data_IF_946201497618
#
_entry.id   IF_946201497618
#
_cell.length_a   1.000
_cell.length_b   1.000
_cell.length_c   1.000
_cell.angle_alpha   90.00
_cell.angle_beta   90.00
_cell.angle_gamma   90.00
#
_symmetry.space_group_name_H-M   'P 1'
#
loop_
_entity.id
_entity.type
_entity.pdbx_description
1 polymer ?
2 non-polymer ?
3 non-polymer ?
4 water ?
#
# COMPACT_ATOMS: atom_id res chain seq x y z
N UNK A 5 4.43 -3.62 35.02
CA UNK A 5 5.21 -3.38 33.78
C UNK A 5 5.03 -4.53 32.79
N UNK A 6 4.62 -4.20 31.57
CA UNK A 6 4.42 -5.20 30.54
C UNK A 6 5.75 -5.74 30.06
N UNK A 7 5.78 -6.99 29.54
CA UNK A 7 7.02 -7.57 29.05
C UNK A 7 7.63 -6.69 27.96
N UNK A 8 8.94 -6.48 28.04
CA UNK A 8 9.65 -5.63 27.09
C UNK A 8 10.72 -6.41 26.33
N UNK A 9 10.75 -6.24 25.01
CA UNK A 9 11.72 -6.95 24.18
C UNK A 9 13.14 -6.45 24.44
N UNK A 10 14.12 -7.34 24.23
CA UNK A 10 15.52 -7.02 24.44
C UNK A 10 16.01 -5.88 23.55
N UNK A 11 17.17 -5.33 23.88
CA UNK A 11 17.73 -4.23 23.10
C UNK A 11 17.10 -2.89 23.45
N UNK A 12 17.07 -1.99 22.48
CA UNK A 12 16.48 -0.68 22.71
C UNK A 12 17.27 0.17 23.68
N UNK A 13 18.59 0.04 23.64
CA UNK A 13 19.45 0.82 24.53
C UNK A 13 20.00 2.08 23.88
N UNK A 14 19.40 2.47 22.75
CA UNK A 14 19.83 3.69 22.05
C UNK A 14 19.10 4.88 22.64
N UNK A 15 19.47 6.08 22.23
CA UNK A 15 18.84 7.29 22.76
C UNK A 15 17.32 7.25 22.77
N UNK A 16 16.70 6.81 21.69
CA UNK A 16 15.25 6.74 21.64
C UNK A 16 14.70 5.32 21.75
N UNK A 17 15.38 4.49 22.55
CA UNK A 17 14.94 3.12 22.75
C UNK A 17 15.08 2.24 21.53
N UNK A 18 13.98 1.62 21.11
CA UNK A 18 14.01 0.76 19.94
C UNK A 18 13.74 1.53 18.65
N UNK A 19 13.59 2.84 18.76
CA UNK A 19 13.32 3.65 17.58
C UNK A 19 14.33 3.46 16.46
N UNK A 20 15.61 3.52 16.80
CA UNK A 20 16.64 3.35 15.78
C UNK A 20 16.55 2.00 15.08
N UNK A 21 16.28 0.94 15.84
CA UNK A 21 16.16 -0.37 15.24
C UNK A 21 14.90 -0.41 14.37
N UNK A 22 13.86 0.27 14.83
CA UNK A 22 12.60 0.32 14.10
C UNK A 22 12.80 1.01 12.74
N UNK A 23 13.74 1.95 12.70
CA UNK A 23 14.05 2.71 11.48
C UNK A 23 14.98 1.94 10.54
N UNK A 24 15.50 0.82 10.99
CA UNK A 24 16.43 0.04 10.18
C UNK A 24 15.94 -1.36 9.84
N UNK A 25 15.38 -2.03 10.83
CA UNK A 25 14.86 -3.39 10.63
C UNK A 25 13.63 -3.61 11.48
N UNK A 26 12.53 -2.92 11.14
CA UNK A 26 11.27 -3.03 11.88
C UNK A 26 10.69 -4.44 11.96
N UNK A 27 10.82 -5.21 10.88
CA UNK A 27 10.26 -6.56 10.90
C UNK A 27 11.04 -7.47 11.86
N UNK A 28 12.37 -7.34 11.87
CA UNK A 28 13.18 -8.14 12.78
C UNK A 28 12.85 -7.81 14.22
N UNK A 29 12.66 -6.51 14.49
CA UNK A 29 12.32 -6.06 15.83
C UNK A 29 10.99 -6.67 16.26
N UNK A 30 9.97 -6.56 15.41
CA UNK A 30 8.67 -7.08 15.75
C UNK A 30 8.67 -8.61 15.89
N UNK A 31 9.49 -9.29 15.10
CA UNK A 31 9.57 -10.74 15.20
C UNK A 31 10.23 -11.12 16.52
N UNK A 32 11.24 -10.35 16.93
CA UNK A 32 11.91 -10.65 18.20
C UNK A 32 10.96 -10.43 19.37
N UNK A 33 10.04 -9.48 19.24
CA UNK A 33 9.07 -9.23 20.31
C UNK A 33 8.25 -10.50 20.49
N UNK A 34 7.77 -11.07 19.38
CA UNK A 34 6.98 -12.28 19.44
C UNK A 34 7.79 -13.49 19.91
N UNK A 35 9.00 -13.64 19.39
CA UNK A 35 9.85 -14.77 19.76
C UNK A 35 10.20 -14.78 21.25
N UNK A 36 10.45 -13.60 21.79
CA UNK A 36 10.82 -13.49 23.20
C UNK A 36 9.64 -13.41 24.18
N UNK A 37 8.61 -12.67 23.81
CA UNK A 37 7.47 -12.45 24.70
C UNK A 37 6.14 -13.13 24.41
N UNK A 38 5.89 -13.49 23.14
CA UNK A 38 4.63 -14.12 22.81
C UNK A 38 3.64 -13.19 22.13
N UNK A 39 2.34 -13.46 22.34
CA UNK A 39 1.27 -12.68 21.72
C UNK A 39 1.16 -11.23 22.16
N UNK A 40 1.68 -10.91 23.34
CA UNK A 40 1.62 -9.54 23.84
C UNK A 40 3.00 -9.13 24.34
N UNK A 41 3.60 -8.15 23.66
CA UNK A 41 4.92 -7.68 24.06
C UNK A 41 5.09 -6.22 23.70
N UNK A 42 6.07 -5.57 24.29
CA UNK A 42 6.29 -4.16 24.02
C UNK A 42 7.69 -3.80 23.56
N UNK A 43 7.79 -2.64 22.93
CA UNK A 43 9.07 -2.10 22.52
C UNK A 43 8.92 -0.60 22.70
N UNK A 44 10.02 0.11 22.85
CA UNK A 44 9.95 1.55 23.08
C UNK A 44 10.24 2.37 21.85
N UNK A 45 9.30 3.24 21.50
CA UNK A 45 9.43 4.11 20.35
C UNK A 45 9.55 5.52 20.93
N UNK A 46 10.79 5.93 21.20
CA UNK A 46 11.06 7.23 21.79
C UNK A 46 10.36 7.29 23.14
N UNK A 47 9.51 8.30 23.34
CA UNK A 47 8.82 8.41 24.62
C UNK A 47 7.49 7.67 24.66
N UNK A 48 7.31 6.73 23.74
CA UNK A 48 6.06 5.98 23.68
C UNK A 48 6.24 4.47 23.68
N UNK A 49 5.46 3.79 24.51
CA UNK A 49 5.51 2.34 24.59
C UNK A 49 4.53 1.78 23.57
N UNK A 50 4.99 0.83 22.78
CA UNK A 50 4.13 0.20 21.79
C UNK A 50 3.83 -1.22 22.24
N UNK A 51 2.55 -1.53 22.39
CA UNK A 51 2.13 -2.86 22.79
C UNK A 51 1.84 -3.61 21.50
N UNK A 52 2.76 -4.48 21.10
CA UNK A 52 2.61 -5.24 19.88
C UNK A 52 1.85 -6.54 20.10
N UNK A 53 0.70 -6.65 19.44
CA UNK A 53 -0.13 -7.84 19.56
C UNK A 53 0.08 -8.71 18.33
N UNK A 54 0.02 -10.03 18.53
CA UNK A 54 0.17 -10.98 17.44
C UNK A 54 -0.57 -12.27 17.81
N UNK A 55 -0.89 -13.07 16.81
CA UNK A 55 -1.61 -14.30 17.08
C UNK A 55 -3.10 -14.05 16.94
N UNK A 56 -3.86 -15.11 16.70
CA UNK A 56 -5.29 -14.99 16.50
C UNK A 56 -6.06 -14.30 17.63
N UNK A 57 -5.84 -14.76 18.86
CA UNK A 57 -6.55 -14.19 20.00
C UNK A 57 -6.32 -12.70 20.18
N UNK A 58 -5.06 -12.29 20.23
CA UNK A 58 -4.73 -10.88 20.39
C UNK A 58 -5.18 -10.04 19.20
N UNK A 59 -5.02 -10.59 17.99
CA UNK A 59 -5.43 -9.86 16.79
C UNK A 59 -6.94 -9.67 16.74
N UNK A 60 -7.70 -10.65 17.23
CA UNK A 60 -9.15 -10.54 17.22
C UNK A 60 -9.57 -9.34 18.06
N UNK A 61 -8.91 -9.17 19.20
CA UNK A 61 -9.20 -8.04 20.07
C UNK A 61 -8.91 -6.74 19.33
N UNK A 62 -7.75 -6.68 18.69
CA UNK A 62 -7.31 -5.51 17.95
C UNK A 62 -8.29 -5.11 16.85
N UNK A 63 -8.64 -6.07 15.99
CA UNK A 63 -9.52 -5.77 14.87
C UNK A 63 -11.01 -5.64 15.17
N UNK A 64 -11.46 -6.15 16.30
CA UNK A 64 -12.87 -6.05 16.65
C UNK A 64 -13.12 -4.81 17.51
N UNK A 65 -12.05 -4.13 17.87
CA UNK A 65 -12.14 -2.92 18.68
C UNK A 65 -12.53 -1.71 17.85
N UNK A 66 -13.48 -0.93 18.35
CA UNK A 66 -13.92 0.26 17.65
C UNK A 66 -13.17 1.49 18.09
N UNK A 67 -13.51 2.63 17.49
CA UNK A 67 -12.86 3.90 17.80
C UNK A 67 -12.87 4.24 19.28
N UNK A 68 -13.92 3.84 19.98
CA UNK A 68 -14.05 4.12 21.41
C UNK A 68 -13.09 3.32 22.29
N UNK A 69 -12.45 2.33 21.71
CA UNK A 69 -11.50 1.50 22.47
C UNK A 69 -10.08 1.73 21.96
N UNK A 70 -9.90 1.57 20.65
CA UNK A 70 -8.60 1.77 20.01
C UNK A 70 -8.82 2.76 18.88
N UNK A 71 -8.18 3.93 18.97
CA UNK A 71 -8.34 4.97 17.96
C UNK A 71 -7.12 5.13 17.07
N UNK A 72 -7.35 5.33 15.78
CA UNK A 72 -6.26 5.51 14.82
C UNK A 72 -6.02 7.00 14.53
N UNK A 73 -6.92 7.84 15.01
CA UNK A 73 -6.84 9.28 14.79
C UNK A 73 -5.48 9.95 14.96
N UNK A 74 -4.77 9.61 16.03
CA UNK A 74 -3.46 10.21 16.28
C UNK A 74 -2.35 9.18 16.35
N UNK A 75 -2.55 8.05 15.68
CA UNK A 75 -1.57 6.97 15.68
C UNK A 75 -0.46 7.14 14.63
N UNK A 76 -0.67 8.03 13.67
CA UNK A 76 0.31 8.25 12.60
C UNK A 76 0.68 9.72 12.45
N UNK A 77 1.51 10.24 13.37
CA UNK A 77 1.93 11.66 13.33
C UNK A 77 2.66 12.10 12.08
N UNK A 78 3.23 11.15 11.35
CA UNK A 78 3.97 11.48 10.12
C UNK A 78 3.06 11.92 8.97
N UNK A 79 1.75 11.72 9.11
CA UNK A 79 0.83 12.10 8.04
C UNK A 79 0.34 13.54 8.10
N UNK A 80 0.36 14.15 9.28
CA UNK A 80 -0.11 15.53 9.42
C UNK A 80 0.55 16.52 8.45
N UNK A 81 1.88 16.50 8.32
CA UNK A 81 2.56 17.42 7.41
C UNK A 81 2.27 17.12 5.94
N UNK A 82 1.91 15.87 5.66
CA UNK A 82 1.63 15.45 4.30
C UNK A 82 0.23 15.89 3.84
N UNK A 83 -0.78 15.58 4.63
CA UNK A 83 -2.14 15.98 4.28
C UNK A 83 -2.27 17.50 4.38
N UNK A 84 -1.59 18.07 5.38
CA UNK A 84 -1.64 19.51 5.57
C UNK A 84 -2.21 19.88 6.93
N UNK A 105 -16.07 3.80 -3.36
CA UNK A 105 -15.91 2.70 -4.32
C UNK A 105 -17.17 1.84 -4.35
N UNK A 106 -17.72 1.66 -5.54
CA UNK A 106 -18.92 0.84 -5.71
C UNK A 106 -18.81 -0.07 -6.93
N UNK A 107 -19.23 -1.31 -6.75
CA UNK A 107 -19.17 -2.28 -7.85
C UNK A 107 -19.76 -1.74 -9.13
N UNK A 108 -20.73 -0.84 -9.00
CA UNK A 108 -21.38 -0.24 -10.16
C UNK A 108 -20.35 0.51 -11.01
N UNK A 109 -19.42 1.19 -10.34
CA UNK A 109 -18.38 1.94 -11.04
C UNK A 109 -17.12 1.10 -11.27
N UNK A 110 -17.06 -0.07 -10.66
CA UNK A 110 -15.88 -0.92 -10.80
C UNK A 110 -15.57 -1.32 -12.23
N UNK A 111 -16.61 -1.63 -13.01
CA UNK A 111 -16.41 -2.00 -14.41
C UNK A 111 -15.73 -0.84 -15.13
N UNK A 112 -16.22 0.37 -14.89
CA UNK A 112 -15.64 1.55 -15.51
C UNK A 112 -14.20 1.73 -15.09
N UNK A 113 -13.91 1.51 -13.81
CA UNK A 113 -12.54 1.68 -13.33
C UNK A 113 -11.61 0.65 -13.97
N UNK A 114 -12.10 -0.57 -14.16
CA UNK A 114 -11.27 -1.60 -14.78
C UNK A 114 -10.88 -1.18 -16.19
N UNK A 115 -11.82 -0.58 -16.92
CA UNK A 115 -11.52 -0.12 -18.27
C UNK A 115 -10.53 1.04 -18.21
N UNK A 116 -10.67 1.90 -17.21
CA UNK A 116 -9.77 3.03 -17.04
C UNK A 116 -8.36 2.54 -16.77
N UNK A 117 -8.25 1.56 -15.87
CA UNK A 117 -6.95 1.00 -15.52
C UNK A 117 -6.29 0.36 -16.75
N UNK A 118 -7.06 -0.41 -17.51
CA UNK A 118 -6.52 -1.03 -18.72
C UNK A 118 -5.94 0.07 -19.62
N UNK A 119 -6.69 1.16 -19.78
CA UNK A 119 -6.25 2.27 -20.62
C UNK A 119 -4.96 2.90 -20.09
N UNK A 120 -4.86 3.08 -18.78
CA UNK A 120 -3.67 3.68 -18.21
C UNK A 120 -2.46 2.78 -18.39
N UNK A 121 -2.66 1.46 -18.28
CA UNK A 121 -1.54 0.55 -18.44
C UNK A 121 -1.08 0.57 -19.90
N UNK A 122 -2.03 0.54 -20.84
CA UNK A 122 -1.64 0.57 -22.25
C UNK A 122 -0.89 1.86 -22.57
N UNK A 123 -1.29 2.96 -21.93
CA UNK A 123 -0.62 4.23 -22.16
C UNK A 123 0.80 4.20 -21.62
N UNK A 124 0.98 3.56 -20.46
CA UNK A 124 2.31 3.45 -19.83
C UNK A 124 3.28 2.59 -20.62
N UNK A 125 2.78 1.60 -21.35
CA UNK A 125 3.67 0.73 -22.11
C UNK A 125 3.68 1.03 -23.62
N UNK A 126 2.99 2.10 -24.01
CA UNK A 126 2.90 2.48 -25.41
C UNK A 126 4.25 2.68 -26.10
N UNK A 127 5.26 3.10 -25.34
CA UNK A 127 6.58 3.34 -25.92
C UNK A 127 7.61 2.26 -25.63
N UNK A 128 7.15 1.11 -25.12
CA UNK A 128 8.04 0.01 -24.78
C UNK A 128 8.73 -0.64 -25.98
N UNK A 129 8.02 -0.72 -27.10
CA UNK A 129 8.61 -1.33 -28.27
C UNK A 129 8.76 -2.84 -28.13
N UNK A 130 9.66 -3.41 -28.92
CA UNK A 130 9.89 -4.86 -28.93
C UNK A 130 10.54 -5.43 -27.67
N UNK A 131 11.53 -4.72 -27.14
CA UNK A 131 12.23 -5.20 -25.95
C UNK A 131 12.86 -4.03 -25.21
N UNK A 132 13.17 -4.24 -23.94
CA UNK A 132 13.77 -3.18 -23.16
C UNK A 132 13.92 -3.57 -21.70
N UNK A 133 14.22 -2.58 -20.88
CA UNK A 133 14.42 -2.80 -19.46
C UNK A 133 13.73 -1.70 -18.65
N UNK A 134 13.14 -2.08 -17.52
CA UNK A 134 12.46 -1.11 -16.67
C UNK A 134 12.85 -1.33 -15.22
N UNK A 135 12.63 -0.31 -14.40
CA UNK A 135 12.87 -0.43 -12.96
C UNK A 135 11.45 -0.51 -12.42
N UNK A 136 11.14 -1.54 -11.66
CA UNK A 136 9.79 -1.72 -11.13
C UNK A 136 9.26 -0.59 -10.28
N UNK A 137 10.10 -0.03 -9.42
CA UNK A 137 9.64 1.06 -8.57
C UNK A 137 9.24 2.26 -9.43
N UNK A 138 10.11 2.63 -10.37
CA UNK A 138 9.81 3.75 -11.24
C UNK A 138 8.54 3.51 -12.05
N UNK A 139 8.43 2.32 -12.65
CA UNK A 139 7.27 2.00 -13.47
C UNK A 139 5.94 1.96 -12.71
N UNK A 140 5.86 1.13 -11.68
CA UNK A 140 4.62 1.01 -10.93
C UNK A 140 4.25 2.23 -10.09
N UNK A 141 5.24 2.96 -9.59
CA UNK A 141 4.94 4.15 -8.81
C UNK A 141 4.24 5.15 -9.72
N UNK A 142 4.77 5.33 -10.92
CA UNK A 142 4.15 6.27 -11.86
C UNK A 142 2.80 5.74 -12.35
N UNK A 143 2.75 4.48 -12.74
CA UNK A 143 1.49 3.91 -13.23
C UNK A 143 0.35 4.07 -12.24
N UNK A 144 0.63 3.81 -10.96
CA UNK A 144 -0.42 3.89 -9.95
C UNK A 144 -0.85 5.31 -9.64
N UNK A 145 -0.04 6.30 -10.00
CA UNK A 145 -0.43 7.69 -9.79
C UNK A 145 -1.52 7.95 -10.84
N UNK A 146 -1.30 7.45 -12.04
CA UNK A 146 -2.27 7.62 -13.12
C UNK A 146 -3.56 6.86 -12.89
N UNK A 147 -3.47 5.60 -12.46
CA UNK A 147 -4.68 4.83 -12.22
C UNK A 147 -5.47 5.44 -11.06
N UNK A 148 -4.77 5.80 -9.98
CA UNK A 148 -5.43 6.38 -8.82
C UNK A 148 -6.10 7.72 -9.14
N UNK A 149 -5.37 8.62 -9.78
CA UNK A 149 -5.93 9.93 -10.11
C UNK A 149 -7.10 9.82 -11.10
N UNK A 150 -6.96 8.97 -12.11
CA UNK A 150 -8.01 8.82 -13.11
C UNK A 150 -9.29 8.26 -12.52
N UNK A 151 -9.16 7.27 -11.64
CA UNK A 151 -10.33 6.64 -11.03
C UNK A 151 -10.97 7.45 -9.91
N UNK A 152 -10.14 8.06 -9.06
CA UNK A 152 -10.65 8.83 -7.92
C UNK A 152 -11.01 10.28 -8.18
N UNK A 153 -10.25 10.94 -9.04
CA UNK A 153 -10.51 12.34 -9.34
C UNK A 153 -11.17 12.52 -10.70
N UNK A 154 -10.63 11.82 -11.70
CA UNK A 154 -11.19 11.91 -13.04
C UNK A 154 -10.14 11.81 -14.13
N UNK A 155 -10.52 11.27 -15.28
CA UNK A 155 -9.63 11.13 -16.41
C UNK A 155 -9.13 12.50 -16.86
N UNK A 156 -10.00 13.50 -16.79
CA UNK A 156 -9.68 14.86 -17.20
C UNK A 156 -8.47 15.37 -16.40
N UNK A 157 -8.48 15.11 -15.09
CA UNK A 157 -7.40 15.52 -14.21
C UNK A 157 -6.13 14.72 -14.50
N UNK A 158 -6.27 13.40 -14.63
CA UNK A 158 -5.08 12.60 -14.91
C UNK A 158 -4.40 13.05 -16.20
N UNK A 159 -5.19 13.42 -17.20
CA UNK A 159 -4.62 13.85 -18.48
C UNK A 159 -3.81 15.14 -18.39
N UNK A 160 -3.94 15.85 -17.27
CA UNK A 160 -3.18 17.07 -17.07
C UNK A 160 -1.97 16.81 -16.19
N UNK A 161 -1.74 15.54 -15.89
CA UNK A 161 -0.61 15.12 -15.06
C UNK A 161 0.46 14.45 -15.92
N UNK A 162 1.69 14.50 -15.43
CA UNK A 162 2.81 13.85 -16.10
C UNK A 162 3.73 13.28 -15.03
N UNK A 163 4.94 12.88 -15.42
CA UNK A 163 5.87 12.31 -14.46
C UNK A 163 6.22 13.14 -13.24
N UNK A 164 6.11 14.46 -13.35
CA UNK A 164 6.43 15.36 -12.23
C UNK A 164 5.58 15.07 -11.00
N UNK A 165 4.28 14.85 -11.20
CA UNK A 165 3.38 14.59 -10.08
C UNK A 165 3.84 13.34 -9.32
N UNK A 166 4.16 12.27 -10.04
CA UNK A 166 4.62 11.03 -9.43
C UNK A 166 5.91 11.23 -8.64
N UNK A 167 6.83 12.02 -9.20
CA UNK A 167 8.10 12.26 -8.53
C UNK A 167 7.90 13.00 -7.21
N UNK A 168 7.01 13.98 -7.21
CA UNK A 168 6.73 14.75 -6.01
C UNK A 168 5.99 13.90 -4.98
N UNK A 169 5.05 13.09 -5.43
CA UNK A 169 4.30 12.24 -4.51
C UNK A 169 5.25 11.25 -3.85
N UNK A 170 6.24 10.77 -4.60
CA UNK A 170 7.20 9.83 -4.04
C UNK A 170 7.95 10.48 -2.88
N UNK A 171 8.27 11.77 -3.03
CA UNK A 171 8.97 12.51 -1.98
C UNK A 171 8.13 12.62 -0.71
N UNK A 172 6.80 12.68 -0.87
CA UNK A 172 5.93 12.75 0.29
C UNK A 172 6.04 11.43 1.06
N UNK A 173 5.98 10.33 0.33
CA UNK A 173 6.06 9.01 0.94
C UNK A 173 7.41 8.77 1.59
N UNK A 174 8.46 9.34 1.00
CA UNK A 174 9.80 9.19 1.56
C UNK A 174 9.95 10.08 2.80
N UNK A 175 8.96 10.94 3.03
CA UNK A 175 9.01 11.82 4.19
C UNK A 175 8.30 11.26 5.40
N UNK A 176 8.21 9.93 5.49
CA UNK A 176 7.54 9.27 6.60
C UNK A 176 8.47 8.52 7.57
N UNK A 177 9.65 9.10 7.83
CA UNK A 177 10.60 8.50 8.75
C UNK A 177 9.94 8.34 10.13
N UNK A 178 10.16 7.20 10.81
CA UNK A 178 9.58 6.95 12.14
C UNK A 178 9.98 8.00 13.16
N UNK A 179 10.96 8.82 12.82
CA UNK A 179 11.40 9.88 13.71
C UNK A 179 10.24 10.84 13.94
N UNK A 180 9.20 10.70 13.11
CA UNK A 180 8.02 11.55 13.25
C UNK A 180 7.37 11.29 14.60
N UNK A 181 7.64 10.14 15.21
CA UNK A 181 7.07 9.83 16.51
C UNK A 181 7.77 10.63 17.61
N UNK A 182 8.90 11.25 17.26
CA UNK A 182 9.60 12.12 18.19
C UNK A 182 9.01 13.50 17.86
N UNK A 183 9.14 13.90 16.60
CA UNK A 183 8.60 15.17 16.11
C UNK A 183 8.58 15.20 14.58
N UNK A 184 7.40 15.46 13.98
CA UNK A 184 7.26 15.51 12.52
C UNK A 184 7.96 16.69 11.84
N UNK A 185 8.46 17.64 12.63
CA UNK A 185 9.12 18.80 12.04
C UNK A 185 10.61 18.94 12.33
N UNK A 186 11.26 17.83 12.68
CA UNK A 186 12.69 17.87 12.95
C UNK A 186 13.42 18.33 11.69
N UNK A 187 14.54 19.06 11.86
CA UNK A 187 15.31 19.56 10.73
C UNK A 187 16.18 18.51 10.04
N UNK A 188 15.55 17.51 9.45
CA UNK A 188 16.27 16.48 8.73
C UNK A 188 15.90 16.60 7.25
N UNK A 189 16.84 16.21 6.39
CA UNK A 189 16.66 16.31 4.94
C UNK A 189 15.40 15.67 4.37
N UNK A 190 15.03 14.49 4.84
CA UNK A 190 13.84 13.82 4.32
C UNK A 190 12.57 14.62 4.63
N UNK A 191 12.53 15.27 5.79
CA UNK A 191 11.36 16.08 6.16
C UNK A 191 11.38 17.37 5.36
N UNK A 192 12.56 17.92 5.09
CA UNK A 192 12.66 19.14 4.31
C UNK A 192 12.15 18.85 2.89
N UNK A 193 12.56 17.71 2.34
CA UNK A 193 12.13 17.33 0.99
C UNK A 193 10.64 17.02 0.97
N UNK A 194 10.11 16.50 2.07
CA UNK A 194 8.69 16.20 2.20
C UNK A 194 7.91 17.51 2.05
N UNK A 195 8.30 18.52 2.83
CA UNK A 195 7.62 19.81 2.79
C UNK A 195 7.76 20.50 1.44
N UNK A 196 8.94 20.41 0.83
CA UNK A 196 9.16 21.03 -0.46
C UNK A 196 8.29 20.36 -1.52
N UNK A 197 8.20 19.03 -1.45
CA UNK A 197 7.40 18.27 -2.40
C UNK A 197 5.93 18.64 -2.31
N UNK A 198 5.43 18.86 -1.10
CA UNK A 198 4.02 19.23 -0.97
C UNK A 198 3.78 20.58 -1.63
N UNK A 199 4.71 21.53 -1.42
CA UNK A 199 4.57 22.85 -2.03
C UNK A 199 4.59 22.70 -3.56
N UNK A 200 5.41 21.78 -4.04
CA UNK A 200 5.50 21.53 -5.47
C UNK A 200 4.19 20.99 -6.02
N UNK A 201 3.53 20.14 -5.24
CA UNK A 201 2.26 19.58 -5.68
C UNK A 201 1.21 20.67 -5.71
N UNK A 202 1.22 21.56 -4.71
CA UNK A 202 0.26 22.66 -4.70
C UNK A 202 0.44 23.50 -5.96
N UNK A 203 1.69 23.74 -6.34
CA UNK A 203 1.98 24.52 -7.54
C UNK A 203 1.48 23.83 -8.80
N UNK A 204 1.62 22.51 -8.88
CA UNK A 204 1.14 21.78 -10.04
C UNK A 204 -0.38 21.90 -10.14
N UNK A 205 -1.05 21.77 -9.01
CA UNK A 205 -2.51 21.88 -8.99
C UNK A 205 -2.94 23.29 -9.36
N UNK A 206 -2.22 24.29 -8.86
CA UNK A 206 -2.54 25.68 -9.17
C UNK A 206 -2.40 25.91 -10.67
N UNK A 207 -1.36 25.32 -11.28
CA UNK A 207 -1.14 25.45 -12.71
C UNK A 207 -2.29 24.83 -13.49
N UNK A 208 -2.79 23.68 -13.01
CA UNK A 208 -3.90 23.00 -13.68
C UNK A 208 -5.15 23.86 -13.59
N UNK A 209 -5.39 24.44 -12.43
CA UNK A 209 -6.56 25.28 -12.24
C UNK A 209 -6.49 26.47 -13.19
N UNK A 210 -5.34 27.12 -13.26
CA UNK A 210 -5.19 28.27 -14.15
C UNK A 210 -5.29 27.86 -15.61
N UNK A 211 -4.86 26.64 -15.92
CA UNK A 211 -4.93 26.16 -17.28
C UNK A 211 -6.37 25.97 -17.71
N UNK A 212 -7.23 25.57 -16.78
CA UNK A 212 -8.64 25.36 -17.10
C UNK A 212 -9.37 26.69 -17.29
N UNK A 213 -8.87 27.72 -16.63
CA UNK A 213 -9.47 29.05 -16.74
C UNK A 213 -9.28 29.57 -18.17
N UNK A 214 -8.06 29.45 -18.66
CA UNK A 214 -7.69 29.94 -19.98
C UNK A 214 -8.08 29.03 -21.14
N UNK A 215 -8.14 27.73 -20.90
CA UNK A 215 -8.48 26.80 -21.98
C UNK A 215 -9.53 25.76 -21.57
N UNK A 216 -10.80 26.19 -21.45
CA UNK A 216 -11.90 25.30 -21.06
C UNK A 216 -12.04 24.12 -22.02
N UNK A 222 -17.72 17.65 -20.00
CA UNK A 222 -16.60 16.90 -19.45
C UNK A 222 -16.07 17.60 -18.20
N UNK A 223 -16.41 17.05 -17.03
CA UNK A 223 -15.98 17.63 -15.77
C UNK A 223 -15.59 16.54 -14.76
N UNK A 224 -14.72 16.90 -13.82
CA UNK A 224 -14.27 15.97 -12.80
C UNK A 224 -14.38 16.57 -11.40
N UNK A 225 -13.77 15.90 -10.42
CA UNK A 225 -13.86 16.39 -9.05
C UNK A 225 -13.19 17.74 -8.85
N UNK A 226 -12.17 18.03 -9.63
CA UNK A 226 -11.51 19.32 -9.50
C UNK A 226 -12.49 20.43 -9.89
N UNK A 227 -13.26 20.20 -10.96
CA UNK A 227 -14.22 21.21 -11.39
C UNK A 227 -15.26 21.44 -10.29
N UNK A 228 -15.68 20.37 -9.64
CA UNK A 228 -16.64 20.49 -8.56
C UNK A 228 -16.11 21.40 -7.45
N UNK A 229 -14.85 21.18 -7.06
CA UNK A 229 -14.26 21.98 -5.99
C UNK A 229 -14.03 23.43 -6.41
N UNK A 230 -13.62 23.65 -7.65
CA UNK A 230 -13.38 24.99 -8.16
C UNK A 230 -14.64 25.85 -8.16
N UNK A 231 -15.78 25.20 -8.43
CA UNK A 231 -17.06 25.91 -8.48
C UNK A 231 -17.62 26.43 -7.16
N UNK A 232 -17.23 25.82 -6.06
CA UNK A 232 -17.73 26.24 -4.75
C UNK A 232 -17.30 27.65 -4.37
N UNK A 233 -18.26 28.46 -3.93
CA UNK A 233 -17.97 29.84 -3.54
C UNK A 233 -18.11 30.00 -2.02
N UNK A 234 -17.30 30.89 -1.46
CA UNK A 234 -17.35 31.15 -0.03
C UNK A 234 -18.46 32.14 0.26
N UNK A 235 -18.73 32.39 1.53
CA UNK A 235 -19.78 33.33 1.92
C UNK A 235 -19.34 34.77 1.66
N UNK A 236 -18.91 35.04 0.44
CA UNK A 236 -18.47 36.37 0.05
C UNK A 236 -18.37 36.49 -1.46
N UNK A 237 -18.57 35.37 -2.15
CA UNK A 237 -18.51 35.36 -3.61
C UNK A 237 -17.15 34.94 -4.14
N UNK A 238 -16.18 34.83 -3.24
CA UNK A 238 -14.82 34.43 -3.59
C UNK A 238 -14.73 32.91 -3.60
N UNK A 239 -13.83 32.33 -4.42
CA UNK A 239 -13.71 30.87 -4.44
C UNK A 239 -13.46 30.31 -3.04
N UNK A 240 -14.20 29.28 -2.68
CA UNK A 240 -14.08 28.68 -1.36
C UNK A 240 -12.76 27.96 -1.11
N UNK A 241 -12.31 27.18 -2.09
CA UNK A 241 -11.09 26.40 -1.93
C UNK A 241 -9.87 26.92 -2.67
N UNK A 242 -8.74 26.91 -1.97
CA UNK A 242 -7.48 27.35 -2.53
C UNK A 242 -6.78 26.13 -3.13
N UNK A 243 -5.72 26.37 -3.92
CA UNK A 243 -4.99 25.27 -4.51
C UNK A 243 -4.42 24.41 -3.39
N UNK A 244 -3.98 25.04 -2.30
CA UNK A 244 -3.43 24.30 -1.18
C UNK A 244 -4.44 23.33 -0.57
N UNK A 245 -5.65 23.81 -0.33
CA UNK A 245 -6.71 22.97 0.26
C UNK A 245 -7.07 21.82 -0.67
N UNK A 246 -7.22 22.12 -1.96
CA UNK A 246 -7.58 21.11 -2.94
C UNK A 246 -6.46 20.07 -3.04
N UNK A 247 -5.23 20.52 -3.02
CA UNK A 247 -4.09 19.61 -3.11
C UNK A 247 -4.09 18.65 -1.91
N UNK A 248 -4.38 19.19 -0.73
CA UNK A 248 -4.42 18.35 0.47
C UNK A 248 -5.49 17.28 0.34
N UNK A 249 -6.64 17.65 -0.21
CA UNK A 249 -7.73 16.70 -0.39
C UNK A 249 -7.32 15.60 -1.36
N UNK A 250 -6.71 15.97 -2.47
CA UNK A 250 -6.28 15.00 -3.46
C UNK A 250 -5.17 14.10 -2.92
N UNK A 251 -4.23 14.67 -2.17
CA UNK A 251 -3.15 13.88 -1.60
C UNK A 251 -3.73 12.81 -0.69
N UNK A 252 -4.66 13.21 0.19
CA UNK A 252 -5.29 12.27 1.11
C UNK A 252 -6.08 11.19 0.40
N UNK A 253 -6.84 11.58 -0.62
CA UNK A 253 -7.65 10.63 -1.37
C UNK A 253 -6.82 9.54 -2.02
N UNK A 254 -5.62 9.91 -2.47
CA UNK A 254 -4.75 8.94 -3.14
C UNK A 254 -3.73 8.21 -2.26
N UNK A 255 -3.53 8.70 -1.04
CA UNK A 255 -2.53 8.08 -0.17
C UNK A 255 -2.72 6.63 0.29
N UNK A 256 -3.96 6.20 0.49
CA UNK A 256 -4.18 4.83 0.92
C UNK A 256 -3.81 3.83 -0.16
N UNK A 257 -4.23 4.12 -1.39
CA UNK A 257 -3.97 3.18 -2.48
C UNK A 257 -2.73 3.30 -3.32
N UNK A 258 -1.97 4.39 -3.21
CA UNK A 258 -0.80 4.50 -4.06
C UNK A 258 0.39 3.60 -3.73
N UNK A 259 1.00 3.77 -2.56
CA UNK A 259 2.16 2.95 -2.24
C UNK A 259 1.80 1.49 -2.05
N UNK A 260 0.57 1.23 -1.62
CA UNK A 260 0.12 -0.14 -1.41
C UNK A 260 -0.07 -0.87 -2.74
N UNK A 261 -0.78 -0.25 -3.67
CA UNK A 261 -1.00 -0.88 -4.96
C UNK A 261 0.30 -0.96 -5.77
N UNK A 262 1.13 0.08 -5.67
CA UNK A 262 2.41 0.10 -6.38
C UNK A 262 3.29 -1.07 -5.91
N UNK A 263 3.46 -1.19 -4.60
CA UNK A 263 4.28 -2.25 -4.07
C UNK A 263 3.73 -3.62 -4.37
N UNK A 264 2.41 -3.76 -4.27
CA UNK A 264 1.79 -5.06 -4.53
C UNK A 264 1.97 -5.48 -5.98
N UNK A 265 1.86 -4.55 -6.91
CA UNK A 265 2.04 -4.87 -8.33
C UNK A 265 3.49 -5.30 -8.54
N UNK A 266 4.43 -4.56 -7.95
CA UNK A 266 5.85 -4.90 -8.12
C UNK A 266 6.17 -6.28 -7.59
N UNK A 267 5.71 -6.57 -6.37
CA UNK A 267 6.00 -7.87 -5.80
C UNK A 267 5.27 -9.03 -6.47
N UNK A 268 4.11 -8.75 -7.06
CA UNK A 268 3.39 -9.80 -7.78
C UNK A 268 4.24 -10.21 -8.98
N UNK A 269 4.79 -9.24 -9.69
CA UNK A 269 5.62 -9.54 -10.86
C UNK A 269 6.91 -10.23 -10.43
N UNK A 270 7.49 -9.77 -9.32
CA UNK A 270 8.73 -10.38 -8.84
C UNK A 270 8.49 -11.86 -8.49
N UNK A 271 7.44 -12.16 -7.75
CA UNK A 271 7.19 -13.55 -7.37
C UNK A 271 6.82 -14.43 -8.58
N UNK A 272 6.19 -13.85 -9.60
CA UNK A 272 5.86 -14.62 -10.79
C UNK A 272 7.18 -15.00 -11.49
N UNK A 273 8.11 -14.07 -11.54
CA UNK A 273 9.40 -14.34 -12.18
C UNK A 273 10.25 -15.31 -11.36
N UNK A 274 10.12 -15.26 -10.04
CA UNK A 274 10.87 -16.14 -9.14
C UNK A 274 10.33 -17.57 -9.18
N UNK A 275 9.06 -17.70 -9.56
CA UNK A 275 8.40 -19.01 -9.62
C UNK A 275 7.77 -19.18 -11.00
N UNK A 276 8.60 -19.58 -11.95
CA UNK A 276 8.17 -19.76 -13.34
C UNK A 276 6.99 -20.69 -13.54
N UNK A 277 6.81 -21.66 -12.65
CA UNK A 277 5.69 -22.58 -12.75
C UNK A 277 4.39 -21.81 -12.54
N UNK A 278 4.40 -20.86 -11.61
CA UNK A 278 3.22 -20.05 -11.34
C UNK A 278 3.02 -19.11 -12.53
N UNK A 279 4.12 -18.55 -13.02
CA UNK A 279 4.06 -17.64 -14.16
C UNK A 279 3.40 -18.36 -15.34
N UNK A 280 3.87 -19.56 -15.65
CA UNK A 280 3.32 -20.34 -16.75
C UNK A 280 1.84 -20.63 -16.57
N UNK A 281 1.44 -20.96 -15.35
CA UNK A 281 0.05 -21.27 -15.06
C UNK A 281 -0.81 -20.03 -15.26
N UNK A 282 -0.31 -18.87 -14.84
CA UNK A 282 -1.06 -17.63 -15.00
C UNK A 282 -1.23 -17.30 -16.48
N UNK A 283 -0.17 -17.46 -17.27
CA UNK A 283 -0.22 -17.18 -18.70
C UNK A 283 -1.26 -18.05 -19.41
N UNK A 284 -1.23 -19.35 -19.17
CA UNK A 284 -2.17 -20.26 -19.79
C UNK A 284 -3.59 -19.87 -19.45
N UNK A 285 -3.80 -19.53 -18.19
CA UNK A 285 -5.10 -19.14 -17.67
C UNK A 285 -5.62 -17.87 -18.35
N UNK A 286 -4.75 -16.86 -18.45
CA UNK A 286 -5.15 -15.61 -19.08
C UNK A 286 -5.49 -15.84 -20.55
N UNK A 287 -4.65 -16.58 -21.27
CA UNK A 287 -4.93 -16.82 -22.68
C UNK A 287 -6.25 -17.58 -22.87
N UNK A 288 -6.53 -18.53 -21.98
CA UNK A 288 -7.76 -19.31 -22.09
C UNK A 288 -8.98 -18.45 -21.75
N UNK A 289 -8.91 -17.71 -20.66
CA UNK A 289 -10.03 -16.86 -20.25
C UNK A 289 -10.40 -15.82 -21.28
N UNK A 290 -9.43 -15.06 -21.77
CA UNK A 290 -9.72 -14.03 -22.74
C UNK A 290 -10.11 -14.59 -24.11
N UNK A 291 -10.11 -15.91 -24.20
CA UNK A 291 -10.48 -16.56 -25.44
C UNK A 291 -11.97 -16.41 -25.71
N UNK A 292 -12.73 -15.94 -24.73
CA UNK A 292 -14.16 -15.76 -24.92
C UNK A 292 -14.46 -14.42 -25.58
N UNK A 293 -13.41 -13.66 -25.84
CA UNK A 293 -13.56 -12.37 -26.50
C UNK A 293 -14.06 -11.22 -25.65
N UNK A 294 -14.16 -11.41 -24.35
CA UNK A 294 -14.63 -10.34 -23.48
C UNK A 294 -13.46 -9.46 -23.04
N UNK A 295 -13.75 -8.20 -22.73
CA UNK A 295 -12.73 -7.24 -22.34
C UNK A 295 -12.15 -7.43 -20.94
N UNK A 296 -11.13 -6.64 -20.65
CA UNK A 296 -10.50 -6.66 -19.34
C UNK A 296 -11.52 -6.16 -18.32
N UNK A 297 -12.40 -5.25 -18.72
CA UNK A 297 -13.40 -4.73 -17.80
C UNK A 297 -14.37 -5.83 -17.37
N UNK A 298 -14.47 -6.89 -18.16
CA UNK A 298 -15.33 -8.02 -17.84
C UNK A 298 -14.53 -9.01 -16.98
N UNK A 299 -13.37 -9.41 -17.46
CA UNK A 299 -12.56 -10.38 -16.74
C UNK A 299 -11.89 -9.94 -15.45
N UNK A 300 -11.56 -8.66 -15.32
CA UNK A 300 -10.91 -8.19 -14.10
C UNK A 300 -11.88 -8.17 -12.91
N UNK A 301 -13.16 -8.40 -13.18
CA UNK A 301 -14.18 -8.44 -12.14
C UNK A 301 -14.66 -9.86 -11.91
N UNK A 302 -13.99 -10.81 -12.55
CA UNK A 302 -14.34 -12.22 -12.43
C UNK A 302 -13.10 -13.04 -12.08
N UNK A 303 -13.31 -14.31 -11.74
CA UNK A 303 -12.20 -15.14 -11.34
C UNK A 303 -11.07 -15.36 -12.34
N UNK A 304 -9.85 -15.25 -11.85
CA UNK A 304 -8.63 -15.52 -12.62
C UNK A 304 -7.87 -16.23 -11.49
N UNK A 305 -8.29 -17.47 -11.19
CA UNK A 305 -7.75 -18.35 -10.14
C UNK A 305 -6.26 -18.34 -9.84
N UNK A 306 -5.44 -18.74 -10.80
CA UNK A 306 -4.00 -18.79 -10.58
C UNK A 306 -3.42 -17.43 -10.18
N UNK A 307 -3.82 -16.39 -10.90
CA UNK A 307 -3.31 -15.05 -10.59
C UNK A 307 -3.78 -14.58 -9.21
N UNK A 308 -5.03 -14.87 -8.87
CA UNK A 308 -5.56 -14.46 -7.57
C UNK A 308 -4.81 -15.12 -6.42
N UNK A 309 -4.43 -16.38 -6.59
CA UNK A 309 -3.71 -17.07 -5.53
C UNK A 309 -2.27 -16.58 -5.44
N UNK A 310 -1.70 -16.21 -6.58
CA UNK A 310 -0.35 -15.66 -6.58
C UNK A 310 -0.42 -14.31 -5.84
N UNK A 311 -1.49 -13.55 -6.09
CA UNK A 311 -1.66 -12.26 -5.42
C UNK A 311 -1.83 -12.44 -3.92
N UNK A 312 -2.65 -13.42 -3.52
CA UNK A 312 -2.87 -13.65 -2.10
C UNK A 312 -1.55 -14.02 -1.42
N UNK A 313 -0.76 -14.87 -2.07
CA UNK A 313 0.50 -15.28 -1.49
C UNK A 313 1.51 -14.13 -1.45
N UNK A 314 1.46 -13.28 -2.47
CA UNK A 314 2.36 -12.13 -2.53
C UNK A 314 2.04 -11.18 -1.37
N UNK A 315 0.75 -10.97 -1.13
CA UNK A 315 0.31 -10.09 -0.05
C UNK A 315 0.65 -10.67 1.32
N UNK A 316 0.59 -11.99 1.44
CA UNK A 316 0.91 -12.61 2.72
C UNK A 316 2.39 -12.43 3.05
N UNK A 317 3.25 -12.63 2.06
CA UNK A 317 4.69 -12.51 2.24
C UNK A 317 5.24 -11.09 2.23
N UNK A 318 4.57 -10.20 1.48
CA UNK A 318 5.02 -8.82 1.35
C UNK A 318 3.89 -7.83 1.59
N UNK A 319 3.28 -7.88 2.78
CA UNK A 319 2.17 -6.95 3.08
C UNK A 319 2.67 -5.50 3.01
N UNK A 320 2.03 -4.66 2.16
CA UNK A 320 2.45 -3.26 2.04
C UNK A 320 2.43 -2.49 3.36
N UNK A 321 1.51 -2.85 4.26
CA UNK A 321 1.47 -2.24 5.58
C UNK A 321 1.99 -3.33 6.51
N UNK A 322 3.19 -3.11 7.07
CA UNK A 322 3.80 -4.11 7.95
C UNK A 322 3.41 -3.96 9.42
N UNK A 323 2.89 -2.78 9.77
CA UNK A 323 2.45 -2.54 11.14
C UNK A 323 1.25 -1.61 11.09
N UNK A 324 0.29 -1.84 11.99
CA UNK A 324 -0.92 -1.04 12.08
C UNK A 324 -0.93 -0.48 13.49
N UNK A 325 -1.21 0.82 13.62
CA UNK A 325 -1.18 1.47 14.93
C UNK A 325 -2.52 2.00 15.45
N UNK A 326 -2.60 2.10 16.78
CA UNK A 326 -3.78 2.60 17.47
C UNK A 326 -3.33 3.26 18.77
N UNK A 327 -4.21 4.08 19.33
CA UNK A 327 -3.95 4.73 20.61
C UNK A 327 -5.08 4.24 21.50
N UNK A 328 -4.74 3.55 22.59
CA UNK A 328 -5.74 3.02 23.50
C UNK A 328 -6.53 4.15 24.17
N UNK A 329 -7.84 4.00 24.20
CA UNK A 329 -8.72 4.99 24.80
C UNK A 329 -9.22 4.54 26.18
N UNK A 330 -8.83 3.33 26.57
CA UNK A 330 -9.26 2.81 27.86
C UNK A 330 -8.39 1.66 28.33
N UNK A 331 -8.80 1.02 29.41
CA UNK A 331 -8.06 -0.10 29.97
C UNK A 331 -8.63 -1.43 29.48
N UNK A 332 -7.75 -2.29 28.96
CA UNK A 332 -8.18 -3.59 28.46
C UNK A 332 -7.16 -4.64 28.88
N UNK A 333 -7.60 -5.87 29.02
CA UNK A 333 -6.71 -6.96 29.41
C UNK A 333 -6.69 -7.99 28.29
N UNK A 334 -5.48 -8.33 27.85
CA UNK A 334 -5.31 -9.31 26.79
C UNK A 334 -4.33 -10.37 27.27
N UNK A 335 -4.85 -11.56 27.56
CA UNK A 335 -4.04 -12.67 28.03
C UNK A 335 -3.36 -12.35 29.37
N UNK A 336 -4.09 -11.65 30.23
CA UNK A 336 -3.54 -11.30 31.53
C UNK A 336 -2.76 -10.00 31.49
N UNK A 337 -2.38 -9.58 30.29
CA UNK A 337 -1.63 -8.34 30.14
C UNK A 337 -2.54 -7.13 30.11
N UNK A 338 -2.23 -6.15 30.95
CA UNK A 338 -3.00 -4.92 31.07
C UNK A 338 -2.57 -3.83 30.10
N UNK A 339 -3.52 -3.33 29.32
CA UNK A 339 -3.25 -2.26 28.35
C UNK A 339 -3.93 -1.03 28.93
N UNK A 340 -3.21 0.07 29.05
CA UNK A 340 -3.78 1.28 29.61
C UNK A 340 -4.01 2.38 28.58
N UNK A 341 -4.90 3.30 28.91
CA UNK A 341 -5.23 4.41 28.03
C UNK A 341 -3.97 5.20 27.68
N UNK A 342 -3.91 5.72 26.46
CA UNK A 342 -2.76 6.48 26.03
C UNK A 342 -1.67 5.63 25.41
N UNK A 343 -1.69 4.32 25.72
CA UNK A 343 -0.70 3.41 25.17
C UNK A 343 -0.90 3.24 23.67
N UNK A 344 0.21 3.07 22.95
CA UNK A 344 0.12 2.83 21.51
C UNK A 344 -0.04 1.31 21.42
N UNK A 345 -0.99 0.87 20.60
CA UNK A 345 -1.23 -0.56 20.43
C UNK A 345 -1.08 -0.87 18.95
N UNK A 346 -0.36 -1.94 18.63
CA UNK A 346 -0.14 -2.30 17.24
C UNK A 346 -0.34 -3.76 16.91
N UNK A 347 -0.64 -4.01 15.63
CA UNK A 347 -0.80 -5.35 15.11
C UNK A 347 0.18 -5.36 13.95
N UNK A 348 0.62 -6.54 13.51
CA UNK A 348 1.58 -6.59 12.42
C UNK A 348 1.30 -7.64 11.36
N UNK A 349 0.88 -7.21 10.17
CA UNK A 349 0.61 -8.17 9.10
C UNK A 349 1.91 -8.89 8.75
N UNK A 350 3.03 -8.19 8.84
CA UNK A 350 4.32 -8.81 8.50
C UNK A 350 4.59 -10.04 9.35
N UNK A 351 4.36 -9.93 10.65
CA UNK A 351 4.60 -11.04 11.57
C UNK A 351 3.47 -12.06 11.60
N UNK A 352 2.24 -11.57 11.74
CA UNK A 352 1.11 -12.48 11.81
C UNK A 352 0.92 -13.33 10.56
N UNK A 353 1.18 -12.74 9.39
CA UNK A 353 1.01 -13.47 8.14
C UNK A 353 1.95 -14.65 8.02
N UNK A 354 2.93 -14.74 8.91
CA UNK A 354 3.88 -15.84 8.85
C UNK A 354 3.94 -16.74 10.08
N UNK A 355 2.90 -16.71 10.91
CA UNK A 355 2.87 -17.57 12.09
C UNK A 355 2.87 -19.01 11.56
N UNK A 356 3.90 -19.79 11.92
CA UNK A 356 4.02 -21.18 11.46
C UNK A 356 2.88 -22.13 11.81
N UNK A 357 2.20 -21.89 12.92
CA UNK A 357 1.09 -22.75 13.32
C UNK A 357 -0.13 -22.54 12.41
N UNK A 358 -0.24 -21.33 11.85
CA UNK A 358 -1.37 -21.00 10.99
C UNK A 358 -1.09 -21.18 9.51
N UNK A 359 0.15 -20.94 9.10
CA UNK A 359 0.54 -21.05 7.70
C UNK A 359 1.71 -22.00 7.55
N UNK A 360 1.42 -23.28 7.26
CA UNK A 360 2.47 -24.28 7.08
C UNK A 360 3.56 -23.75 6.14
N UNK A 361 4.82 -23.87 6.55
CA UNK A 361 5.95 -23.39 5.75
C UNK A 361 5.66 -21.94 5.40
N UNK A 362 5.55 -21.08 6.43
CA UNK A 362 5.27 -19.66 6.28
C UNK A 362 6.18 -18.81 5.42
N UNK A 363 7.43 -19.23 5.23
CA UNK A 363 8.37 -18.44 4.44
C UNK A 363 8.41 -18.87 2.98
N UNK A 364 7.64 -19.90 2.64
CA UNK A 364 7.62 -20.40 1.28
C UNK A 364 6.45 -19.85 0.46
N UNK A 365 6.71 -19.63 -0.83
CA UNK A 365 5.70 -19.12 -1.75
C UNK A 365 4.86 -20.31 -2.20
N UNK A 366 3.65 -20.43 -1.66
CA UNK A 366 2.75 -21.54 -1.98
C UNK A 366 1.34 -21.06 -2.29
N UNK A 367 1.08 -20.68 -3.55
CA UNK A 367 -0.26 -20.21 -3.93
C UNK A 367 -1.35 -21.25 -3.66
N UNK A 368 -0.96 -22.51 -3.67
CA UNK A 368 -1.92 -23.60 -3.43
C UNK A 368 -2.55 -23.55 -2.06
N UNK A 369 -1.97 -22.81 -1.13
CA UNK A 369 -2.55 -22.74 0.20
C UNK A 369 -3.87 -21.99 0.20
N UNK A 370 -4.21 -21.36 -0.94
CA UNK A 370 -5.46 -20.61 -1.05
C UNK A 370 -6.52 -21.32 -1.88
N UNK A 371 -6.16 -22.47 -2.44
CA UNK A 371 -7.11 -23.23 -3.22
C UNK A 371 -8.20 -23.78 -2.30
N UNK A 372 -9.35 -24.11 -2.88
CA UNK A 372 -10.50 -24.61 -2.12
C UNK A 372 -10.20 -25.58 -0.98
N UNK A 373 -9.28 -26.53 -1.18
CA UNK A 373 -8.97 -27.48 -0.11
C UNK A 373 -8.36 -26.89 1.18
N UNK A 374 -7.51 -25.88 1.04
CA UNK A 374 -6.86 -25.27 2.20
C UNK A 374 -7.41 -23.90 2.62
N UNK A 375 -7.67 -23.04 1.65
CA UNK A 375 -8.21 -21.70 1.91
C UNK A 375 -7.64 -21.09 3.19
N UNK A 376 -6.32 -21.05 3.29
CA UNK A 376 -5.66 -20.51 4.48
C UNK A 376 -5.95 -19.04 4.77
N UNK A 377 -6.39 -18.30 3.77
CA UNK A 377 -6.72 -16.89 3.97
C UNK A 377 -8.04 -16.80 4.72
N UNK A 378 -9.01 -17.61 4.30
CA UNK A 378 -10.34 -17.61 4.93
C UNK A 378 -10.36 -18.32 6.27
N UNK A 379 -9.56 -19.38 6.40
CA UNK A 379 -9.48 -20.16 7.63
C UNK A 379 -8.81 -19.40 8.78
N UNK A 380 -7.85 -18.55 8.44
CA UNK A 380 -7.14 -17.77 9.45
C UNK A 380 -7.62 -16.33 9.41
N UNK A 381 -8.89 -16.14 9.79
CA UNK A 381 -9.52 -14.84 9.78
C UNK A 381 -8.81 -13.73 10.56
N UNK A 382 -8.13 -14.09 11.63
CA UNK A 382 -7.46 -13.08 12.45
C UNK A 382 -5.95 -12.99 12.26
N UNK A 383 -5.37 -13.88 11.46
CA UNK A 383 -3.92 -13.82 11.24
C UNK A 383 -3.50 -13.59 9.77
N UNK A 384 -4.40 -13.84 8.82
CA UNK A 384 -4.08 -13.55 7.42
C UNK A 384 -4.65 -12.14 7.29
N UNK A 385 -3.83 -11.14 7.60
CA UNK A 385 -4.31 -9.76 7.64
C UNK A 385 -3.66 -8.73 6.72
N UNK A 386 -3.31 -9.10 5.48
CA UNK A 386 -2.70 -8.07 4.63
C UNK A 386 -3.70 -6.95 4.33
N UNK A 387 -4.98 -7.27 4.44
CA UNK A 387 -6.07 -6.30 4.21
C UNK A 387 -6.83 -6.05 5.51
N UNK A 388 -6.19 -6.28 6.65
CA UNK A 388 -6.86 -6.06 7.92
C UNK A 388 -7.92 -7.11 8.21
N UNK A 389 -8.81 -6.82 9.15
CA UNK A 389 -9.85 -7.76 9.53
C UNK A 389 -10.90 -7.10 10.43
N UNK A 390 -11.95 -7.84 10.74
CA UNK A 390 -13.00 -7.34 11.60
C UNK A 390 -13.63 -6.03 11.18
N UNK A 391 -13.72 -5.11 12.14
CA UNK A 391 -14.33 -3.80 11.91
C UNK A 391 -13.43 -2.91 11.04
N UNK A 392 -12.21 -3.37 10.78
CA UNK A 392 -11.27 -2.60 9.99
C UNK A 392 -10.83 -3.31 8.71
N UNK A 393 -11.79 -3.93 8.06
CA UNK A 393 -11.56 -4.64 6.82
C UNK A 393 -11.28 -3.60 5.74
N UNK A 394 -10.27 -3.84 4.88
CA UNK A 394 -9.94 -2.89 3.83
C UNK A 394 -11.11 -2.65 2.88
N UNK A 395 -11.59 -1.41 2.81
CA UNK A 395 -12.70 -1.10 1.92
C UNK A 395 -12.23 -0.96 0.47
N UNK A 396 -10.91 -0.87 0.28
CA UNK A 396 -10.38 -0.74 -1.06
C UNK A 396 -9.83 -2.04 -1.62
N UNK A 397 -9.98 -3.13 -0.88
CA UNK A 397 -9.47 -4.43 -1.31
C UNK A 397 -10.04 -4.89 -2.64
N UNK A 398 -11.36 -4.75 -2.82
CA UNK A 398 -11.97 -5.16 -4.08
C UNK A 398 -11.36 -4.40 -5.26
N UNK A 399 -11.18 -3.09 -5.07
CA UNK A 399 -10.59 -2.25 -6.10
C UNK A 399 -9.14 -2.65 -6.33
N UNK A 400 -8.39 -2.87 -5.26
CA UNK A 400 -6.98 -3.23 -5.39
C UNK A 400 -6.78 -4.57 -6.10
N UNK A 401 -7.62 -5.55 -5.79
CA UNK A 401 -7.53 -6.86 -6.42
C UNK A 401 -7.91 -6.73 -7.90
N UNK A 402 -8.98 -5.99 -8.18
CA UNK A 402 -9.39 -5.78 -9.56
C UNK A 402 -8.27 -5.09 -10.34
N UNK A 403 -7.59 -4.13 -9.69
CA UNK A 403 -6.51 -3.42 -10.36
C UNK A 403 -5.36 -4.34 -10.75
N UNK A 404 -4.98 -5.24 -9.84
CA UNK A 404 -3.90 -6.18 -10.14
C UNK A 404 -4.34 -7.06 -11.32
N UNK A 405 -5.58 -7.52 -11.30
CA UNK A 405 -6.08 -8.36 -12.40
C UNK A 405 -6.04 -7.62 -13.73
N UNK A 406 -6.46 -6.35 -13.71
CA UNK A 406 -6.48 -5.56 -14.93
C UNK A 406 -5.08 -5.29 -15.44
N UNK A 407 -4.18 -4.89 -14.53
CA UNK A 407 -2.82 -4.59 -14.91
C UNK A 407 -2.12 -5.80 -15.54
N UNK A 408 -2.15 -6.93 -14.85
CA UNK A 408 -1.47 -8.10 -15.39
C UNK A 408 -2.17 -8.76 -16.57
N UNK A 409 -3.47 -8.52 -16.73
CA UNK A 409 -4.19 -9.06 -17.87
C UNK A 409 -3.58 -8.40 -19.12
N UNK A 410 -3.18 -7.15 -18.98
CA UNK A 410 -2.57 -6.42 -20.09
C UNK A 410 -1.09 -6.76 -20.20
N UNK A 411 -0.33 -6.54 -19.13
CA UNK A 411 1.11 -6.79 -19.17
C UNK A 411 1.54 -8.19 -19.58
N UNK A 412 0.97 -9.20 -18.94
CA UNK A 412 1.37 -10.59 -19.22
C UNK A 412 0.94 -11.13 -20.57
N UNK A 413 -0.08 -10.55 -21.18
CA UNK A 413 -0.50 -11.02 -22.49
C UNK A 413 0.29 -10.32 -23.59
N UNK A 414 0.76 -9.11 -23.30
CA UNK A 414 1.53 -8.33 -24.28
C UNK A 414 3.03 -8.59 -24.23
N UNK A 415 3.58 -8.75 -23.03
CA UNK A 415 5.01 -8.95 -22.87
C UNK A 415 5.43 -10.11 -21.96
N UNK A 416 6.66 -10.58 -22.17
CA UNK A 416 7.25 -11.64 -21.36
C UNK A 416 8.29 -10.92 -20.50
N UNK A 417 8.35 -11.28 -19.22
CA UNK A 417 9.30 -10.64 -18.30
C UNK A 417 10.35 -11.57 -17.72
N UNK A 418 11.55 -11.02 -17.54
CA UNK A 418 12.67 -11.75 -16.98
C UNK A 418 13.42 -10.86 -16.00
N UNK A 419 13.96 -11.45 -14.95
CA UNK A 419 14.72 -10.69 -13.97
C UNK A 419 16.07 -10.30 -14.55
N UNK A 420 16.51 -9.07 -14.29
CA UNK A 420 17.78 -8.57 -14.79
C UNK A 420 18.84 -8.56 -13.68
N UNK A 421 18.49 -9.11 -12.53
CA UNK A 421 19.42 -9.17 -11.41
C UNK A 421 19.11 -10.44 -10.62
N UNK A 422 20.00 -10.83 -9.69
CA UNK A 422 19.77 -12.05 -8.90
C UNK A 422 18.40 -12.02 -8.22
N UNK A 423 17.65 -13.13 -8.28
CA UNK A 423 16.31 -13.23 -7.68
C UNK A 423 16.24 -12.78 -6.22
N UNK A 424 17.26 -13.12 -5.45
CA UNK A 424 17.30 -12.77 -4.03
C UNK A 424 17.66 -11.31 -3.76
N UNK A 425 18.04 -10.57 -4.80
CA UNK A 425 18.42 -9.17 -4.62
C UNK A 425 17.26 -8.19 -4.64
N UNK A 426 16.07 -8.66 -4.98
CA UNK A 426 14.91 -7.78 -4.97
C UNK A 426 14.50 -7.69 -3.50
N UNK A 427 14.38 -6.46 -3.00
CA UNK A 427 14.04 -6.28 -1.60
C UNK A 427 13.34 -4.94 -1.35
N UNK A 428 12.71 -4.85 -0.18
CA UNK A 428 12.03 -3.62 0.22
C UNK A 428 12.95 -2.78 1.09
N UNK A 429 12.69 -1.47 1.08
CA UNK A 429 13.42 -0.51 1.90
C UNK A 429 12.44 -0.27 3.06
N UNK A 430 12.86 -0.63 4.27
CA UNK A 430 11.99 -0.46 5.44
C UNK A 430 12.39 0.70 6.35
N UNK A 431 13.12 1.68 5.80
CA UNK A 431 13.56 2.82 6.61
C UNK A 431 12.48 3.86 6.88
N UNK A 432 11.39 3.84 6.13
CA UNK A 432 10.31 4.79 6.32
C UNK A 432 9.02 4.02 6.66
N UNK A 433 8.07 4.71 7.29
CA UNK A 433 6.81 4.06 7.64
C UNK A 433 6.14 3.54 6.37
N UNK A 434 6.34 4.26 5.28
CA UNK A 434 5.79 3.81 3.99
C UNK A 434 6.86 2.93 3.36
N UNK A 435 6.59 1.62 3.34
CA UNK A 435 7.54 0.68 2.75
C UNK A 435 7.51 0.78 1.24
N UNK A 436 8.70 0.82 0.64
CA UNK A 436 8.81 0.91 -0.81
C UNK A 436 9.93 -0.01 -1.29
N UNK A 437 9.83 -0.43 -2.54
CA UNK A 437 10.83 -1.29 -3.13
C UNK A 437 12.16 -0.55 -3.21
N UNK A 438 13.25 -1.25 -2.91
CA UNK A 438 14.57 -0.65 -2.98
C UNK A 438 15.04 -0.81 -4.41
N UNK A 439 16.01 0.01 -4.83
CA UNK A 439 16.53 -0.09 -6.17
C UNK A 439 17.97 -0.59 -6.06
N UNK A 440 18.46 -1.31 -7.07
CA UNK A 440 17.73 -1.66 -8.30
C UNK A 440 16.66 -2.75 -8.15
N UNK A 441 15.73 -2.73 -9.09
CA UNK A 441 14.64 -3.69 -9.20
C UNK A 441 14.42 -3.75 -10.71
N UNK A 442 15.48 -4.14 -11.43
CA UNK A 442 15.45 -4.19 -12.87
C UNK A 442 14.85 -5.46 -13.47
N UNK A 443 14.00 -5.26 -14.47
CA UNK A 443 13.34 -6.35 -15.15
C UNK A 443 13.38 -6.09 -16.65
N UNK A 444 13.56 -7.14 -17.43
CA UNK A 444 13.60 -6.99 -18.88
C UNK A 444 12.34 -7.55 -19.49
N UNK A 445 11.91 -6.94 -20.59
CA UNK A 445 10.70 -7.38 -21.27
C UNK A 445 10.95 -7.57 -22.75
N UNK A 446 10.09 -8.37 -23.36
CA UNK A 446 10.16 -8.64 -24.78
C UNK A 446 8.73 -8.99 -25.20
N UNK A 447 8.30 -8.48 -26.35
CA UNK A 447 6.95 -8.76 -26.83
C UNK A 447 6.70 -10.25 -27.00
N UNK A 448 5.49 -10.68 -26.69
CA UNK A 448 5.12 -12.09 -26.83
C UNK A 448 4.79 -12.39 -28.28
N UNK A 449 4.73 -13.59 -28.63
X LIG B 1 -8.15 -0.72 5.79
X LIG B 1 -4.40 -2.78 3.46
X LIG B 1 -5.69 -0.44 -0.64
X LIG B 1 -8.95 2.13 1.91
X LIG B 1 -7.03 -1.51 5.51
X LIG B 1 -6.28 -2.25 6.50
X LIG B 1 -5.19 -2.78 5.85
X LIG B 1 -5.29 -2.37 4.47
X LIG B 1 -4.10 -3.64 6.46
X LIG B 1 -6.55 -2.24 8.01
X LIG B 1 -5.80 -1.07 8.61
X LIG B 1 -6.01 -0.92 10.10
X LIG B 1 -6.59 -1.83 10.74
X LIG B 1 -5.59 0.12 10.64
X LIG B 1 -4.46 -2.33 2.14
X LIG B 1 -3.67 -2.85 1.06
X LIG B 1 -4.03 -2.23 -0.10
X LIG B 1 -5.07 -1.29 0.28
X LIG B 1 -2.68 -3.99 1.23
X LIG B 1 -3.57 -2.44 -1.41
X LIG B 1 -3.05 -3.68 -1.97
X LIG B 1 -6.71 0.46 -0.27
X LIG B 1 -7.32 1.40 -1.21
X LIG B 1 -8.14 2.20 -0.47
X LIG B 1 -8.10 1.69 0.88
X LIG B 1 -7.17 1.43 -2.72
X LIG B 1 -8.81 3.37 -0.89
X LIG B 1 -9.87 3.42 -1.88
X LIG B 1 -9.01 1.57 3.19
X LIG B 1 -9.91 2.01 4.24
X LIG B 1 -9.75 1.18 5.28
X LIG B 1 -8.71 0.23 4.92
X LIG B 1 -10.87 3.19 4.16
X LIG B 1 -10.59 1.19 6.56
X LIG B 1 -9.77 1.65 7.75
X LIG B 1 -10.48 1.43 9.07
X LIG B 1 -9.81 1.46 10.12
X LIG B 1 -11.72 1.22 9.06
X LIG B 1 -6.38 -1.53 4.26
X LIG B 1 -5.35 -1.37 1.64
X LIG B 1 -7.22 0.61 1.01
X LIG B 1 -8.25 0.47 3.62
X LIG B 1 -6.81 -0.46 2.63
X LIG C 1 -3.00 3.72 7.16
X LIG C 1 -2.28 4.11 6.25
X LIG C 1 -2.40 3.70 4.99
X LIG C 1 -3.34 2.83 4.52
X LIG C 1 -3.27 2.49 3.17
X LIG C 1 -4.20 1.64 2.68
X LIG C 1 -5.14 1.17 3.51
X LIG C 1 -5.24 1.46 4.81
X LIG C 1 -4.35 2.30 5.36
X LIG C 1 -1.25 5.11 6.53
X LIG C 1 -1.77 6.08 7.51
X LIG C 1 -2.92 7.22 7.04
X LIG C 1 -3.14 8.02 8.19
X LIG C 1 -2.38 7.77 5.83
X LIG C 1 -4.47 6.45 6.64
X LIG C 1 -4.97 6.48 5.34
X LIG C 1 -6.20 5.86 5.00
X LIG C 1 -6.95 5.19 5.94
X LIG C 1 -6.50 5.11 7.32
X LIG C 1 -7.06 4.51 8.36
X LIG C 1 -6.09 4.76 9.58
X LIG C 1 -4.92 5.59 8.96
X LIG C 1 -5.21 5.75 7.67
X LIG C 1 0.00 4.39 6.96
X LIG C 1 1.12 4.43 6.11
X LIG C 1 2.31 3.76 6.48
X LIG C 1 2.35 3.04 7.69
X LIG C 1 1.23 2.98 8.54
X LIG C 1 0.05 3.67 8.17
#
# INVERSE_FOLDING_TARGET
>A
MSAVALPRVSGGHDEHGHLEEFRTDPIGLMQRVRDELGDVGTFQLAGKQVVLLSGSHANEFFFRAGDDDLDQAKAYPFMTPIFGEGVVFDASPERRKEMLHNAALRGEQMKGHAATIEDQVRRMIADWGEAGEIDLLDFFAELTIYTSSACLIGKKFRDQLDGRFAKLYHELERGTDPLAYVDPYLPIESFRRRDEARNGLVALVADIMNGRIANPPTDKSDRDMLDVLIAVKAETGTPRFSADEITGMFISMMFAGHHTSSGTASWTLIELMRHRDAYAAVIDELDELYGDGRSVSFHALRQIPQLENVLKETLRLHPPLIILMRVAKGEFEVQGHRIHEGDLVAASPAISNRIPEDFPDPHDFVPARYEQPRQEDLLNRWTWIPFGAGRHRCVGAAFAIMQIKAIFSVLLREYEFEMAQPPESYRNDHSKMVVQLAQPAAVRYRRRTGVHHHH
>B hetero
1 HEM CHA CHB CHC CHD C1A C2A C3A C4A CMA CAA CBA CGA O1A O2A C1B C2B C3B C4B CMB CAB CBB C1C C2C C3C C4C CMC CAC CBC C1D C2D C3D C4D CMD CAD CBD CGD O1D O2D NA NB NC ND FE
>C hetero
1 CM6 O1 C1 N1 C2 C3 C4 N2 C5 C6 C7 N3 S1 O2 O3 C8 C9 C10 C11 C12 N4 S2 N5 C13 C14 C15 C16 C17 C18 C19
#
